data_IF_647276645854
#
_entry.id   IF_647276645854
#
_cell.length_a   1.000
_cell.length_b   1.000
_cell.length_c   1.000
_cell.angle_alpha   90.00
_cell.angle_beta   90.00
_cell.angle_gamma   90.00
#
_symmetry.space_group_name_H-M   'P 1'
#
loop_
_entity.id
_entity.type
_entity.pdbx_description
1 polymer ?
#
# COMPACT_ATOMS: atom_id res chain seq x y z
N UNK A 1 -33.45 -17.48 28.94
CA UNK A 1 -33.86 -16.83 28.55
C UNK A 1 -32.95 -15.73 27.84
N UNK A 2 -31.86 -15.20 27.39
CA UNK A 2 -30.99 -14.07 27.51
C UNK A 2 -31.65 -13.22 26.16
N UNK A 3 -32.35 -11.94 26.13
CA UNK A 3 -32.56 -11.37 24.77
C UNK A 3 -31.58 -10.11 24.75
N UNK A 4 -30.71 -10.84 23.82
CA UNK A 4 -30.10 -9.58 23.08
C UNK A 4 -30.55 -9.06 21.99
N UNK A 5 -30.54 -7.73 22.01
CA UNK A 5 -30.92 -7.00 20.34
C UNK A 5 -30.08 -7.28 19.51
N UNK A 6 -30.39 -7.27 18.33
CA UNK A 6 -29.47 -7.51 17.56
C UNK A 6 -28.76 -5.75 16.79
N UNK A 7 -27.89 -5.63 17.25
CA UNK A 7 -27.49 -4.31 17.15
C UNK A 7 -26.94 -3.81 15.89
N UNK A 8 -26.36 -4.92 14.80
CA UNK A 8 -25.62 -4.76 13.65
C UNK A 8 -26.81 -5.25 12.57
N UNK A 9 -27.78 -4.54 12.43
CA UNK A 9 -29.34 -4.54 11.37
C UNK A 9 -29.31 -4.44 10.77
N UNK A 10 -29.63 -4.21 9.68
CA UNK A 10 -29.80 -3.76 8.55
C UNK A 10 -30.43 -2.58 8.15
N UNK A 11 -31.10 -1.67 9.53
CA UNK A 11 -31.10 -0.44 9.43
C UNK A 11 -29.85 0.71 9.73
N UNK A 12 -28.98 -0.29 10.77
CA UNK A 12 -27.68 0.24 10.97
C UNK A 12 -26.70 -0.14 9.57
N UNK A 13 -26.83 -0.44 8.72
CA UNK A 13 -26.02 -0.75 7.58
C UNK A 13 -26.37 0.30 6.58
N UNK A 14 -27.58 0.76 6.52
CA UNK A 14 -28.22 1.43 5.76
C UNK A 14 -27.54 2.95 5.75
N UNK A 15 -27.30 3.15 7.26
CA UNK A 15 -26.83 4.58 7.46
C UNK A 15 -25.54 4.36 8.10
N UNK A 16 -24.65 3.18 7.95
CA UNK A 16 -23.38 3.64 8.17
C UNK A 16 -22.47 4.14 7.72
N UNK A 17 -21.78 5.28 7.97
CA UNK A 17 -20.68 6.03 7.33
C UNK A 17 -19.04 5.47 7.38
N UNK A 18 -18.90 4.82 6.47
CA UNK A 18 -17.17 4.03 6.98
C UNK A 18 -16.11 4.96 6.62
N UNK A 19 -15.45 5.29 7.92
CA UNK A 19 -14.16 5.94 7.59
C UNK A 19 -13.16 5.91 6.37
N UNK A 20 -12.33 6.30 5.82
CA UNK A 20 -11.25 6.70 4.80
C UNK A 20 -10.24 5.47 5.16
N UNK A 21 -10.38 4.41 3.82
CA UNK A 21 -9.91 3.43 3.49
C UNK A 21 -8.01 3.25 4.47
N UNK A 22 -7.04 4.07 4.30
CA UNK A 22 -5.97 4.16 5.45
C UNK A 22 -6.52 4.03 7.02
N UNK A 23 -7.87 5.06 7.04
CA UNK A 23 -7.95 5.01 8.88
C UNK A 23 -8.86 3.72 9.22
N UNK A 24 -9.11 3.16 8.70
CA UNK A 24 -9.91 1.75 8.11
C UNK A 24 -8.89 0.69 8.76
N UNK A 25 -7.52 0.99 8.23
CA UNK A 25 -6.70 -0.13 8.30
C UNK A 25 -5.57 0.15 9.27
N UNK A 26 -5.55 1.17 10.25
CA UNK A 26 -4.79 1.68 11.20
C UNK A 26 -3.53 2.44 10.71
N UNK A 27 -3.40 2.48 9.68
CA UNK A 27 -1.91 3.31 9.21
C UNK A 27 -1.94 4.65 8.80
N UNK A 28 -2.50 5.27 9.06
CA UNK A 28 -2.60 6.84 9.07
C UNK A 28 -3.46 7.94 9.70
N UNK A 29 -3.11 8.66 10.23
CA UNK A 29 -4.05 9.53 11.02
C UNK A 29 -3.57 10.57 10.23
N UNK A 30 -5.42 10.99 9.36
CA UNK A 30 -5.17 12.46 8.89
C UNK A 30 -5.33 13.46 9.62
N UNK A 31 -5.28 14.15 10.94
CA UNK A 31 -5.15 14.71 11.26
C UNK A 31 -3.20 15.88 11.84
N UNK A 32 -2.90 14.84 12.18
CA UNK A 32 -1.66 15.03 11.54
C UNK A 32 -0.46 14.92 10.44
N UNK A 33 -1.84 14.02 9.35
CA UNK A 33 -1.23 14.07 8.21
C UNK A 33 -1.39 15.32 7.27
N UNK A 34 -2.65 15.95 7.70
CA UNK A 34 -3.31 17.56 7.29
C UNK A 34 -1.97 18.63 7.12
N UNK A 35 -1.31 18.79 8.60
CA UNK A 35 -0.89 19.72 9.21
C UNK A 35 0.64 19.32 8.71
N UNK A 36 0.99 17.99 8.70
CA UNK A 36 2.55 17.91 7.93
C UNK A 36 2.90 18.11 6.52
N UNK A 37 1.38 17.88 5.61
CA UNK A 37 1.65 17.83 4.52
C UNK A 37 1.19 19.17 3.48
N UNK A 38 0.44 19.75 4.16
CA UNK A 38 -0.20 21.35 3.34
C UNK A 38 0.69 22.22 3.59
N UNK A 39 0.79 22.63 2.22
CA UNK A 39 1.69 24.06 1.85
C UNK A 39 1.07 24.93 1.78
N UNK A 40 1.89 26.48 2.34
CA UNK A 40 0.97 27.52 2.25
C UNK A 40 0.62 28.07 0.91
N UNK A 41 -0.59 28.55 1.05
CA UNK A 41 -0.38 28.80 -0.65
C UNK A 41 -0.32 30.08 -1.58
N UNK A 42 0.38 30.91 -0.97
CA UNK A 42 1.23 31.68 -1.59
C UNK A 42 2.70 31.32 -1.83
N UNK A 43 3.05 29.86 -1.73
CA UNK A 43 4.30 29.43 -2.33
C UNK A 43 3.87 28.50 -3.67
N UNK A 44 2.50 28.55 -3.72
CA UNK A 44 2.16 27.84 -5.42
C UNK A 44 2.43 26.33 -5.29
N UNK A 45 3.18 26.37 -6.44
CA UNK A 45 4.04 24.66 -6.57
C UNK A 45 5.12 24.65 -6.10
N UNK A 46 5.96 25.33 -5.15
CA UNK A 46 6.88 24.51 -4.16
C UNK A 46 6.04 23.07 -3.12
N UNK A 47 7.21 21.85 -3.65
CA UNK A 47 6.80 20.95 -3.00
C UNK A 47 7.40 21.11 -1.53
N UNK A 48 6.24 20.62 -0.56
CA UNK A 48 7.00 20.48 0.79
C UNK A 48 7.28 18.87 0.89
N UNK A 49 8.52 19.24 1.27
CA UNK A 49 8.78 17.43 1.49
C UNK A 49 8.85 16.92 3.04
N UNK A 50 8.42 15.62 2.80
CA UNK A 50 8.57 15.35 4.34
C UNK A 50 9.65 13.45 4.24
N UNK A 51 10.25 13.62 5.36
CA UNK A 51 10.46 12.08 5.84
C UNK A 51 9.70 11.40 6.09
N UNK A 52 9.59 10.17 5.50
CA UNK A 52 8.70 8.80 5.99
C UNK A 52 9.86 8.16 6.60
N UNK A 53 9.77 7.82 8.17
CA UNK A 53 10.61 6.78 8.85
C UNK A 53 9.26 5.81 8.83
N UNK A 54 9.62 4.56 8.68
CA UNK A 54 8.59 3.42 8.95
C UNK A 54 9.29 2.39 9.97
N UNK A 55 9.53 1.83 11.07
CA UNK A 55 9.49 0.64 11.84
C UNK A 55 8.61 -0.01 11.08
N UNK A 56 9.78 -1.21 10.77
CA UNK A 56 8.72 -3.07 10.78
C UNK A 56 9.36 -3.70 11.87
N UNK A 57 8.95 -5.07 11.69
CA UNK A 57 9.27 -5.83 12.83
C UNK A 57 10.86 -6.63 12.07
N UNK A 58 11.23 -6.12 11.29
CA UNK A 58 12.06 -7.04 10.23
C UNK A 58 13.28 -6.02 9.51
N UNK A 59 12.65 -4.96 9.17
CA UNK A 59 13.01 -3.74 8.38
C UNK A 59 13.07 -2.28 8.96
N UNK A 60 13.53 -1.40 8.53
CA UNK A 60 13.50 0.04 8.50
C UNK A 60 13.31 0.93 7.06
N UNK A 61 12.46 1.69 6.70
CA UNK A 61 11.99 1.85 5.81
C UNK A 61 11.91 3.66 5.96
N UNK A 62 12.96 4.06 5.18
CA UNK A 62 13.09 5.37 5.61
C UNK A 62 12.87 6.06 3.66
N UNK A 63 11.79 7.22 3.67
CA UNK A 63 11.63 7.47 2.56
C UNK A 63 11.35 9.59 2.68
N UNK A 64 11.83 9.88 1.77
CA UNK A 64 11.15 11.14 1.35
C UNK A 64 10.00 11.64 0.35
N UNK A 65 9.36 12.21 0.44
CA UNK A 65 7.99 12.61 -0.09
C UNK A 65 7.32 13.80 -0.33
N UNK A 66 6.58 14.17 -1.15
CA UNK A 66 5.80 15.19 -1.06
C UNK A 66 4.59 14.87 -1.90
N UNK A 67 3.31 15.23 -1.55
CA UNK A 67 2.40 14.83 -1.71
C UNK A 67 1.80 16.00 -3.19
N UNK A 68 1.24 15.20 -3.80
CA UNK A 68 0.65 15.30 -4.77
C UNK A 68 -1.06 15.27 -5.15
N UNK A 69 -2.30 15.92 -5.89
CA UNK A 69 -3.35 15.50 -5.54
C UNK A 69 -3.48 13.84 -6.25
N UNK A 70 -2.93 13.11 -7.06
CA UNK A 70 -3.06 11.82 -7.68
C UNK A 70 -2.35 11.11 -6.40
N UNK A 71 -1.51 11.02 -5.30
CA UNK A 71 -0.40 10.48 -4.74
C UNK A 71 0.49 11.44 -3.84
N UNK A 72 1.14 10.77 -3.44
CA UNK A 72 2.61 10.64 -2.77
C UNK A 72 3.81 10.70 -3.26
N UNK A 73 4.45 11.45 -4.41
CA UNK A 73 5.35 10.82 -4.98
C UNK A 73 6.63 10.43 -3.75
N UNK A 74 7.40 9.99 -4.27
CA UNK A 74 8.46 9.47 -3.42
C UNK A 74 9.78 9.93 -4.84
N UNK A 75 10.68 10.86 -4.05
CA UNK A 75 11.96 11.28 -4.08
C UNK A 75 13.15 10.23 -4.51
N UNK A 76 13.12 9.51 -3.36
CA UNK A 76 14.05 8.66 -2.70
C UNK A 76 13.84 7.66 -1.75
N UNK A 77 14.12 6.23 -1.54
CA UNK A 77 13.85 5.59 -0.61
C UNK A 77 15.01 4.64 -0.16
N UNK A 78 15.36 4.45 1.27
CA UNK A 78 16.34 3.27 1.85
C UNK A 78 15.64 2.72 2.65
N UNK A 79 16.27 1.73 2.87
CA UNK A 79 15.66 0.50 3.60
C UNK A 79 16.59 -0.50 4.34
N UNK A 80 16.73 -1.19 5.79
CA UNK A 80 17.70 -1.32 6.35
C UNK A 80 18.28 -3.16 5.88
N UNK A 81 17.40 -3.64 4.72
CA UNK A 81 17.61 -4.44 4.06
C UNK A 81 18.89 -4.23 3.21
N UNK A 82 19.40 -3.33 2.81
CA UNK A 82 20.22 -3.24 2.13
C UNK A 82 21.56 -2.70 2.50
N UNK A 83 21.68 -2.68 4.01
CA UNK A 83 22.93 -2.37 4.65
C UNK A 83 24.05 -3.53 4.36
N UNK A 84 23.65 -4.66 4.59
CA UNK A 84 24.48 -5.58 4.26
C UNK A 84 25.32 -5.33 2.76
N UNK A 85 25.12 -4.58 2.20
CA UNK A 85 26.47 -4.13 1.15
C UNK A 85 27.43 -3.34 1.67
N UNK A 86 26.67 -2.56 2.75
CA UNK A 86 27.39 -1.10 3.28
C UNK A 86 28.40 -2.27 4.39
N UNK A 87 28.30 -3.28 4.66
CA UNK A 87 28.90 -3.95 5.73
C UNK A 87 28.29 -4.02 6.47
N UNK A 88 27.14 -3.79 7.32
CA UNK A 88 26.12 -4.33 8.28
C UNK A 88 25.15 -5.32 8.14
N UNK A 89 25.68 -6.63 8.13
CA UNK A 89 24.89 -8.01 7.86
C UNK A 89 23.92 -8.54 8.49
N UNK A 90 24.08 -8.14 9.91
CA UNK A 90 22.50 -8.55 11.15
C UNK A 90 22.36 -7.66 11.89
N UNK A 91 21.14 -7.18 12.70
CA UNK A 91 21.00 -6.12 13.57
C UNK A 91 20.06 -5.31 12.66
N UNK A 92 19.47 -5.49 11.46
CA UNK A 92 19.24 -4.55 10.46
C UNK A 92 18.00 -3.56 11.22
N UNK A 93 16.92 -3.74 12.80
CA UNK A 93 16.41 -3.06 13.17
C UNK A 93 16.83 -2.29 14.71
N UNK A 94 18.01 -2.35 14.85
CA UNK A 94 18.52 -1.68 15.69
C UNK A 94 18.73 -0.19 15.87
N UNK A 95 18.68 0.75 16.61
CA UNK A 95 19.17 2.07 16.39
C UNK A 95 20.26 2.54 15.72
N UNK A 96 21.68 2.02 15.41
CA UNK A 96 22.36 2.14 14.53
C UNK A 96 22.20 2.11 13.22
N UNK A 97 21.49 0.75 12.88
CA UNK A 97 20.50 0.18 11.62
C UNK A 97 20.02 1.77 11.40
N UNK A 98 19.06 2.29 12.21
CA UNK A 98 17.94 3.09 11.83
C UNK A 98 18.72 4.31 11.53
N UNK A 99 19.71 4.80 12.25
CA UNK A 99 20.87 5.79 12.01
C UNK A 99 21.18 5.37 10.51
N UNK A 100 21.72 4.61 10.05
CA UNK A 100 22.99 4.41 8.72
C UNK A 100 21.51 4.23 7.73
N UNK A 101 20.19 3.68 7.95
CA UNK A 101 18.98 4.01 7.12
C UNK A 101 19.02 5.34 6.55
N UNK A 102 18.85 6.10 7.68
CA UNK A 102 18.74 8.21 7.28
C UNK A 102 19.93 8.27 6.86
N UNK A 103 21.14 7.95 7.51
CA UNK A 103 22.11 8.49 6.61
C UNK A 103 22.20 8.47 5.09
N UNK A 104 21.76 6.81 4.58
CA UNK A 104 21.96 6.35 3.36
C UNK A 104 21.02 7.08 2.85
N UNK A 105 19.67 7.28 3.08
CA UNK A 105 18.67 8.12 1.99
C UNK A 105 18.93 9.36 1.82
N UNK A 106 19.42 10.20 2.69
CA UNK A 106 20.48 11.56 2.78
C UNK A 106 21.03 11.53 1.46
N UNK A 107 22.11 10.47 1.74
CA UNK A 107 23.72 10.76 0.77
C UNK A 107 23.24 10.45 -0.93
N UNK A 108 21.99 9.35 -0.80
CA UNK A 108 21.16 9.16 -2.09
C UNK A 108 20.32 10.22 -2.46
N UNK A 109 19.82 10.94 -1.93
CA UNK A 109 19.07 12.35 -2.45
C UNK A 109 20.31 13.71 -2.81
N UNK A 110 21.29 14.09 -2.10
CA UNK A 110 22.90 14.74 -2.45
C UNK A 110 23.27 14.21 -4.23
N UNK A 111 23.24 12.74 -4.21
CA UNK A 111 24.35 12.26 -5.08
C UNK A 111 23.21 12.40 -6.72
N UNK A 112 21.75 11.92 -6.12
CA UNK A 112 21.09 12.14 -7.19
C UNK A 112 21.20 13.26 -7.57
N UNK A 113 20.77 14.26 -7.12
CA UNK A 113 20.85 15.59 -7.55
C UNK A 113 21.97 15.99 -8.25
N UNK A 114 23.51 15.75 -7.60
CA UNK A 114 24.53 15.90 -8.14
C UNK A 114 24.65 15.21 -9.67
N UNK A 115 24.16 14.44 -9.28
CA UNK A 115 24.29 13.28 -11.04
C UNK A 115 23.37 14.04 -12.20
N UNK A 116 22.09 14.37 -11.47
CA UNK A 116 21.06 14.85 -12.76
C UNK A 116 21.53 16.08 -13.09
N UNK A 117 22.55 17.03 -12.59
CA UNK A 117 22.52 18.16 -12.66
C UNK A 117 24.07 18.04 -13.60
N UNK A 118 25.08 16.83 -13.56
CA UNK A 118 26.23 16.94 -14.89
C UNK A 118 25.42 16.03 -16.23
N UNK A 119 24.51 15.47 -15.49
CA UNK A 119 24.03 14.15 -16.80
C UNK A 119 23.31 15.86 -17.95
N UNK A 120 21.97 16.38 -17.04
CA UNK A 120 21.55 17.26 -17.66
C UNK A 120 22.77 17.97 -18.58
N UNK A 121 23.76 18.44 -18.49
CA UNK A 121 24.90 19.38 -18.80
C UNK A 121 25.46 18.98 -20.11
N UNK A 122 25.78 17.27 -19.86
CA UNK A 122 26.57 16.41 -20.86
C UNK A 122 25.45 16.13 -21.87
N UNK A 123 24.19 15.96 -21.66
CA UNK A 123 23.17 15.75 -23.11
C UNK A 123 21.70 15.82 -22.29
N UNK A 124 20.93 16.76 -22.80
CA UNK A 124 19.76 17.53 -22.93
C UNK A 124 18.59 16.66 -23.30
N UNK A 125 18.97 15.92 -24.14
CA UNK A 125 17.83 14.95 -24.94
C UNK A 125 17.43 13.77 -24.61
N UNK A 126 15.67 13.87 -24.50
CA UNK A 126 15.17 13.16 -24.22
C UNK A 126 15.03 11.70 -24.79
N UNK A 127 15.39 10.28 -24.37
CA UNK A 127 15.47 9.13 -25.15
C UNK A 127 14.20 8.81 -24.47
N UNK A 128 13.10 8.59 -25.60
CA UNK A 128 11.94 7.16 -24.65
C UNK A 128 12.85 5.81 -24.32
N UNK A 129 12.31 5.58 -23.08
CA UNK A 129 12.56 4.24 -22.56
C UNK A 129 11.81 3.46 -23.17
N UNK A 130 12.44 1.88 -23.94
CA UNK A 130 11.93 1.03 -24.55
C UNK A 130 10.81 0.20 -23.53
N UNK A 131 9.80 -0.18 -24.36
CA UNK A 131 8.72 -1.04 -23.59
C UNK A 131 9.15 -2.67 -23.42
N UNK A 132 8.85 -2.58 -21.78
CA UNK A 132 9.22 -4.14 -21.46
C UNK A 132 7.56 -4.63 -21.99
N UNK A 133 8.23 -5.95 -22.89
CA UNK A 133 6.93 -6.98 -22.98
C UNK A 133 6.84 -7.88 -21.81
N UNK A 134 5.76 -8.33 -21.47
CA UNK A 134 5.63 -8.91 -19.69
C UNK A 134 4.96 -9.89 -20.31
N UNK A 135 5.11 -11.37 -19.85
CA UNK A 135 3.92 -12.19 -20.16
C UNK A 135 3.31 -12.70 -18.80
N UNK A 136 1.64 -11.86 -18.24
CA UNK A 136 1.01 -11.92 -17.56
C UNK A 136 0.55 -13.34 -17.34
N UNK A 137 1.39 -13.89 -15.90
CA UNK A 137 0.89 -14.65 -15.40
C UNK A 137 -0.36 -14.77 -14.09
N UNK A 138 -1.47 -15.28 -13.93
CA UNK A 138 -2.69 -15.49 -12.86
C UNK A 138 -2.35 -16.22 -11.35
N UNK A 139 -1.88 -15.80 -10.34
CA UNK A 139 -1.87 -16.58 -9.37
C UNK A 139 -2.96 -16.36 -8.44
N UNK A 140 -3.93 -15.85 -8.83
CA UNK A 140 -5.24 -15.46 -7.79
C UNK A 140 -6.19 -16.18 -8.64
N UNK A 141 -7.13 -17.02 -7.84
CA UNK A 141 -8.50 -17.19 -8.33
C UNK A 141 -9.46 -16.23 -8.95
N UNK A 142 -10.13 -16.92 -10.57
CA UNK A 142 -11.27 -15.61 -10.71
C UNK A 142 -12.58 -15.36 -9.70
N UNK A 143 -12.69 -14.16 -9.70
CA UNK A 143 -14.06 -14.29 -9.60
C UNK A 143 -15.17 -14.71 -10.22
N UNK A 144 -15.98 -15.74 -9.90
CA UNK A 144 -17.14 -16.31 -10.36
C UNK A 144 -18.14 -15.73 -11.45
N UNK A 145 -18.68 -16.02 -12.68
CA UNK A 145 -19.33 -15.22 -13.18
C UNK A 145 -20.50 -15.34 -12.94
N UNK A 146 -21.52 -14.57 -13.01
CA UNK A 146 -22.80 -15.06 -12.59
C UNK A 146 -23.60 -16.52 -12.73
N UNK A 147 -23.54 -16.97 -14.19
CA UNK A 147 -23.95 -17.89 -14.43
C UNK A 147 -23.44 -19.19 -13.20
N UNK A 148 -22.00 -19.52 -13.16
CA UNK A 148 -21.88 -20.18 -12.29
C UNK A 148 -21.84 -20.07 -10.50
N UNK A 149 -22.40 -19.20 -10.64
CA UNK A 149 -22.83 -18.35 -8.59
C UNK A 149 -24.21 -19.33 -9.28
N UNK A 150 -25.40 -19.45 -9.97
CA UNK A 150 -26.70 -19.59 -10.15
C UNK A 150 -26.68 -21.30 -10.00
N UNK A 151 -25.82 -21.56 -10.89
CA UNK A 151 -25.52 -22.77 -11.21
C UNK A 151 -25.44 -23.58 -9.69
N UNK A 152 -24.45 -23.26 -9.44
CA UNK A 152 -23.95 -23.84 -8.10
C UNK A 152 -25.31 -23.73 -7.14
N UNK A 153 -26.12 -22.55 -6.85
CA UNK A 153 -27.26 -22.93 -6.26
C UNK A 153 -28.23 -23.65 -6.42
N UNK A 154 -28.55 -23.85 -8.09
CA UNK A 154 -29.34 -24.75 -8.44
C UNK A 154 -28.87 -26.00 -8.65
N UNK A 155 -27.61 -26.66 -8.44
CA UNK A 155 -26.97 -27.67 -7.99
C UNK A 155 -27.20 -28.14 -6.28
N UNK A 156 -26.56 -26.93 -5.69
CA UNK A 156 -27.27 -27.22 -4.07
C UNK A 156 -28.44 -27.67 -3.91
N UNK A 157 -29.40 -26.69 -4.27
CA UNK A 157 -30.41 -27.04 -3.73
C UNK A 157 -30.92 -28.92 -4.50
N UNK A 158 -30.73 -29.00 -5.65
CA UNK A 158 -31.08 -30.50 -6.10
C UNK A 158 -30.33 -32.04 -5.87
N UNK A 159 -29.21 -31.49 -4.82
CA UNK A 159 -28.49 -32.48 -4.24
C UNK A 159 -28.96 -32.42 -2.64
N UNK A 160 -29.67 -31.65 -2.55
CA UNK A 160 -30.73 -31.25 -1.15
C UNK A 160 -31.89 -32.29 -1.11
N UNK A 161 -32.46 -31.88 -1.67
CA UNK A 161 -33.53 -32.32 -2.04
C UNK A 161 -33.64 -33.95 -2.67
N UNK A 162 -32.63 -34.09 -3.33
CA UNK A 162 -32.21 -35.85 -3.49
C UNK A 162 -31.68 -36.36 -2.00
N UNK A 163 -30.90 -35.75 -1.39
CA UNK A 163 -30.50 -36.09 0.21
C UNK A 163 -31.67 -36.75 1.13
N UNK A 164 -32.62 -35.31 0.99
CA UNK A 164 -33.75 -35.86 1.74
C UNK A 164 -34.85 -37.10 0.98
N UNK A 165 -34.79 -37.30 -0.31
CA UNK A 165 -35.42 -37.94 -0.43
C UNK A 165 -35.18 -39.66 -0.37
N UNK A 166 -33.73 -39.44 -0.82
CA UNK A 166 -33.26 -40.71 -0.34
C UNK A 166 -32.93 -41.50 1.37
N UNK A 167 -33.47 -40.52 2.42
CA UNK A 167 -33.02 -40.30 3.50
C UNK A 167 -35.14 -41.07 4.04
N UNK A 168 -35.65 -40.88 2.93
CA UNK A 168 -37.30 -41.10 3.38
C UNK A 168 -37.56 -42.26 2.83
N UNK A 169 -36.94 -43.22 1.86
CA UNK A 169 -37.15 -44.13 1.69
C UNK A 169 -36.46 -45.58 2.16
N UNK A 170 -35.80 -45.20 3.59
CA UNK A 170 -35.17 -46.08 4.66
C UNK A 170 -36.01 -46.06 5.85
#
# INVERSE_FOLDING_TARGET
>A
MFFLTVVKNKAYFKRYQVKFRRRREGKTDYFARKRLVIQDKNKYNTPKYRIIVRLSNRDIVCQIAYAKIEGDAIVCAAYSHELPKYGIAVGLTNYAAAYCTGLLCARRVEEMYKKAHASIRENPVHEKKPKREVKKKRWNRAKLTLAQRKDRVAQKKASFLRAQDAAGDD
#
